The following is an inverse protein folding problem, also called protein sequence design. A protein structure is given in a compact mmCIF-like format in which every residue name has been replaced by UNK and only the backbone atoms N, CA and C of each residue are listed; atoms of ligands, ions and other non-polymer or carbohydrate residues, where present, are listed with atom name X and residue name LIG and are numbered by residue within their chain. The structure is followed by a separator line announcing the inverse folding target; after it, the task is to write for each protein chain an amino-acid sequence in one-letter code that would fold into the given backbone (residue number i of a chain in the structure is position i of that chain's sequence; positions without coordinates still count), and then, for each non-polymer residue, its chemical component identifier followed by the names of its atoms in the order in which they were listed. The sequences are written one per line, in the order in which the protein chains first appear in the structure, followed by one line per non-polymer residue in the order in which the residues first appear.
data_IF_118721830638
#
_entry.id   IF_118721830638
#
_cell.length_a   1.000
_cell.length_b   1.000
_cell.length_c   1.000
_cell.angle_alpha   90.00
_cell.angle_beta   90.00
_cell.angle_gamma   90.00
#
_symmetry.space_group_name_H-M   'P 1'
#
loop_
_entity.id
_entity.type
_entity.pdbx_description
1 polymer ?
#
# COMPACT_ATOMS: atom_id res chain seq x y z
N UNK A 1 17.09 -11.37 3.75
CA UNK A 1 15.80 -10.76 5.07
C UNK A 1 14.48 -11.48 4.91
N UNK A 2 14.21 -12.41 5.41
CA UNK A 2 12.44 -12.33 5.05
C UNK A 2 11.41 -10.93 5.47
N UNK A 3 10.58 -10.64 5.12
CA UNK A 3 9.36 -9.32 5.36
C UNK A 3 9.36 -9.97 6.42
N UNK A 4 8.62 -8.97 7.45
CA UNK A 4 7.89 -8.63 8.69
C UNK A 4 6.75 -7.75 8.34
N UNK A 5 6.37 -6.84 7.33
CA UNK A 5 5.66 -6.11 7.22
C UNK A 5 5.21 -6.40 5.51
N UNK A 6 3.94 -7.09 5.87
CA UNK A 6 2.73 -6.95 3.94
C UNK A 6 2.10 -5.31 3.84
N UNK A 7 2.83 -4.63 3.01
CA UNK A 7 1.79 -3.69 2.19
C UNK A 7 1.09 -3.82 0.98
N UNK A 8 -0.39 -4.13 1.21
CA UNK A 8 -0.89 -3.62 -0.27
C UNK A 8 -0.72 -2.25 -0.98
N UNK A 9 -0.91 -2.55 -2.07
CA UNK A 9 -0.85 -1.67 -3.13
C UNK A 9 -1.79 -1.67 -3.74
N UNK A 10 -2.75 -0.71 -3.62
CA UNK A 10 -4.22 -0.66 -4.66
C UNK A 10 -3.92 0.46 -6.00
N UNK A 11 -4.07 -0.06 -7.36
CA UNK A 11 -3.44 0.81 -8.29
C UNK A 11 -5.06 1.65 -9.11
N UNK A 12 -4.85 2.46 -9.10
CA UNK A 12 -5.89 2.25 -10.46
C UNK A 12 -5.60 3.26 -12.24
N UNK A 13 -5.16 2.23 -12.78
CA UNK A 13 -4.79 2.46 -14.10
C UNK A 13 -5.75 3.16 -15.13
N UNK A 14 -6.23 4.23 -14.74
CA UNK A 14 -6.89 5.30 -15.81
C UNK A 14 -6.41 6.33 -16.55
N UNK A 15 -6.41 7.17 -17.51
CA UNK A 15 -5.49 7.83 -18.19
C UNK A 15 -3.99 8.80 -17.30
N UNK A 16 -4.58 8.80 -16.25
CA UNK A 16 -3.18 8.96 -15.02
C UNK A 16 -3.32 8.35 -13.73
N UNK A 17 -2.32 7.27 -14.02
CA UNK A 17 -2.18 6.50 -12.58
C UNK A 17 -2.60 6.73 -11.38
N UNK A 18 -3.06 5.99 -10.25
CA UNK A 18 -3.11 6.63 -9.17
C UNK A 18 -2.71 5.57 -8.10
N UNK A 19 -2.62 5.95 -6.96
CA UNK A 19 -2.49 5.05 -6.03
C UNK A 19 -3.10 5.21 -4.95
N UNK A 20 -3.52 4.17 -4.33
CA UNK A 20 -4.81 4.45 -3.20
C UNK A 20 -3.54 4.82 -1.63
N UNK A 21 -4.09 6.08 -0.90
CA UNK A 21 -3.50 6.35 0.18
C UNK A 21 -4.75 6.58 1.03
N UNK A 22 -4.07 6.38 2.71
CA UNK A 22 -5.19 7.22 3.62
C UNK A 22 -4.13 8.58 4.17
N UNK A 23 -5.16 9.53 5.18
CA UNK A 23 -4.43 10.22 5.88
C UNK A 23 -4.83 9.78 7.18
N UNK A 24 -3.78 9.69 7.72
CA UNK A 24 -3.95 9.05 9.61
C UNK A 24 -4.44 10.57 10.40
N UNK A 25 -4.73 10.73 11.07
CA UNK A 25 -5.31 11.63 11.95
C UNK A 25 -4.17 12.60 13.24
N UNK A 26 -2.87 11.96 12.67
CA UNK A 26 -1.82 12.53 13.51
C UNK A 26 -0.31 12.07 12.91
N UNK A 27 -0.67 11.44 11.90
CA UNK A 27 0.91 10.54 11.54
C UNK A 27 1.07 11.46 9.87
N UNK A 28 0.13 11.80 9.40
CA UNK A 28 -0.15 12.42 7.88
C UNK A 28 -0.18 11.26 6.92
N UNK A 29 0.25 11.21 5.77
CA UNK A 29 -0.09 10.06 4.74
C UNK A 29 0.65 9.10 4.87
N UNK A 30 0.13 8.08 4.57
CA UNK A 30 0.40 6.73 4.61
C UNK A 30 -0.15 6.03 3.48
N UNK A 31 0.83 4.61 3.28
CA UNK A 31 0.42 3.44 2.77
C UNK A 31 -0.60 2.57 3.88
N UNK A 32 -1.13 1.54 3.54
CA UNK A 32 -1.55 0.52 4.36
C UNK A 32 -0.68 -0.75 4.69
N UNK A 33 -0.66 -0.72 5.76
CA UNK A 33 0.76 -1.65 6.03
C UNK A 33 0.38 -2.33 7.45
N UNK A 34 0.55 -3.68 7.37
CA UNK A 34 0.63 -4.58 9.06
C UNK A 34 1.62 -5.45 8.98
N UNK A 35 1.47 -6.51 9.94
CA UNK A 35 2.49 -7.00 10.74
C UNK A 35 2.46 -8.79 9.73
N UNK A 36 3.38 -9.07 9.30
CA UNK A 36 3.03 -10.47 8.83
C UNK A 36 2.78 -11.03 10.01
N UNK A 37 1.80 -12.26 10.12
CA UNK A 37 1.42 -12.97 11.65
C UNK A 37 1.73 -14.22 11.34
N UNK A 38 1.96 -15.08 12.12
CA UNK A 38 2.74 -16.29 12.10
C UNK A 38 1.86 -17.19 11.32
N UNK A 39 2.58 -17.55 10.20
CA UNK A 39 1.82 -18.71 9.27
C UNK A 39 1.12 -18.24 7.99
N UNK A 40 1.21 -16.63 8.20
CA UNK A 40 1.24 -16.01 6.98
C UNK A 40 1.79 -15.92 5.34
N UNK A 41 1.82 -16.20 4.39
CA UNK A 41 2.54 -15.06 3.66
C UNK A 41 2.62 -13.63 3.65
N UNK A 42 3.28 -13.22 2.91
CA UNK A 42 3.01 -11.82 2.74
C UNK A 42 1.82 -11.50 1.79
N UNK A 43 1.37 -12.05 0.99
CA UNK A 43 -0.12 -11.86 0.33
C UNK A 43 -1.18 -12.12 1.60
N UNK A 44 -1.50 -12.70 1.86
CA UNK A 44 -2.17 -13.22 2.74
C UNK A 44 -2.48 -12.26 3.70
N UNK A 45 -1.22 -11.70 4.42
CA UNK A 45 -1.05 -10.59 5.38
C UNK A 45 -1.51 -9.07 4.47
N UNK A 46 -0.97 -8.99 3.09
CA UNK A 46 -1.13 -7.74 2.49
C UNK A 46 -2.98 -7.35 2.59
N UNK A 47 -3.52 -8.98 1.77
CA UNK A 47 -4.85 -9.07 1.86
C UNK A 47 -5.90 -8.99 2.85
N UNK A 48 -5.33 -9.20 4.22
CA UNK A 48 -5.84 -9.38 5.90
C UNK A 48 -5.61 -8.04 6.25
N UNK A 49 -4.51 -7.40 5.71
CA UNK A 49 -4.38 -5.82 6.32
C UNK A 49 -5.07 -4.51 5.71
N UNK A 50 -5.41 -5.14 4.13
CA UNK A 50 -6.20 -4.47 3.38
C UNK A 50 -7.85 -4.00 3.97
N UNK A 51 -8.01 -5.35 3.86
CA UNK A 51 -9.82 -5.31 4.56
C UNK A 51 -9.78 -4.65 6.23
N UNK A 52 -8.81 -5.07 6.80
CA UNK A 52 -8.75 -4.01 8.28
C UNK A 52 -8.57 -2.95 8.47
N UNK A 53 -7.92 -2.40 7.96
CA UNK A 53 -7.45 -0.73 7.42
C UNK A 53 -8.15 0.51 6.49
N UNK A 54 -8.78 -0.63 5.70
CA UNK A 54 -9.60 -0.06 4.64
C UNK A 54 -10.89 -0.64 4.46
N UNK A 55 -11.42 -1.42 4.66
CA UNK A 55 -12.79 -1.98 4.16
C UNK A 55 -13.04 -2.58 3.01
N UNK A 56 -11.58 -2.73 2.13
CA UNK A 56 -11.77 -3.25 0.84
C UNK A 56 -11.64 -5.48 1.24
N UNK A 57 -12.86 -5.77 0.96
CA UNK A 57 -12.50 -7.10 1.41
C UNK A 57 -12.46 -7.78 0.09
N UNK A 58 -13.18 -7.10 -1.22
CA UNK A 58 -13.00 -8.04 -1.97
C UNK A 58 -12.06 -8.13 -3.34
N UNK A 59 -10.54 -8.27 -2.83
CA UNK A 59 -9.23 -7.59 -3.86
C UNK A 59 -8.54 -9.27 -3.69
N UNK A 60 -7.94 -9.26 -4.78
CA UNK A 60 -7.28 -10.51 -5.26
C UNK A 60 -5.76 -9.71 -5.50
N UNK A 61 -4.40 -10.73 -4.96
CA UNK A 61 -2.99 -10.47 -5.39
C UNK A 61 -2.58 -10.59 -6.85
N UNK A 62 -2.30 -9.60 -7.65
CA UNK A 62 -1.93 -9.61 -8.85
C UNK A 62 -0.26 -9.94 -9.03
N UNK A 63 0.42 -9.30 -8.03
CA UNK A 63 2.34 -9.56 -8.31
C UNK A 63 2.28 -9.22 -6.94
N UNK A 64 3.76 -9.88 -6.62
CA UNK A 64 4.55 -9.42 -5.55
C UNK A 64 5.67 -8.10 -6.09
N UNK A 65 5.35 -6.82 -5.95
CA UNK A 65 6.41 -5.54 -6.02
C UNK A 65 7.75 -5.53 -5.57
N UNK A 66 7.91 -6.76 -4.65
CA UNK A 66 9.64 -6.77 -4.52
C UNK A 66 9.55 -6.46 -2.83
N UNK A 67 10.55 -6.56 -2.05
CA UNK A 67 10.69 -6.79 -0.10
C UNK A 67 11.82 -5.18 -0.81
N UNK A 68 11.56 -4.44 0.44
CA UNK A 68 12.37 -3.32 0.67
C UNK A 68 12.78 -3.12 2.52
N UNK A 69 13.87 -3.10 2.72
CA UNK A 69 14.50 -3.09 4.25
C UNK A 69 14.63 -1.37 4.21
N UNK A 70 13.54 -0.84 5.19
CA UNK A 70 12.94 0.48 5.69
C UNK A 70 14.16 0.64 6.29
N UNK A 71 14.86 0.30 7.14
CA UNK A 71 15.83 0.75 7.94
C UNK A 71 14.74 1.76 9.39
N UNK A 72 13.74 0.94 9.42
CA UNK A 72 13.14 1.97 10.43
C UNK A 72 12.58 0.99 11.32
N UNK A 73 13.12 0.84 12.40
CA UNK A 73 12.95 -0.17 13.23
C UNK A 73 12.94 -1.51 12.68
N UNK A 74 14.03 -1.55 11.95
CA UNK A 74 14.28 -3.12 11.28
C UNK A 74 13.85 -3.75 10.38
N UNK A 75 12.61 -2.84 10.05
CA UNK A 75 11.39 -3.57 9.33
C UNK A 75 11.78 -3.91 7.69
N UNK A 76 11.31 -5.03 7.58
CA UNK A 76 11.27 -5.55 5.90
C UNK A 76 10.01 -5.37 5.81
N UNK A 77 10.17 -4.53 4.52
CA UNK A 77 7.85 -4.83 3.83
C UNK A 77 8.34 -5.32 2.37
N UNK A 78 7.03 -5.88 2.45
CA UNK A 78 6.91 -6.75 0.97
C UNK A 78 5.94 -6.07 0.52
N UNK A 79 5.81 -5.14 -0.63
CA UNK A 79 5.27 -5.06 -1.59
C UNK A 79 4.08 -5.47 -2.38
N UNK A 80 2.32 -5.82 -2.54
CA UNK A 80 2.30 -6.83 -2.92
C UNK A 80 0.81 -6.04 -3.67
N UNK A 81 1.05 -5.91 -4.94
CA UNK A 81 -0.27 -5.55 -5.86
C UNK A 81 -0.99 -5.85 -5.63
N UNK A 82 -2.34 -5.06 -5.20
CA UNK A 82 -3.91 -5.77 -5.02
C UNK A 82 -4.57 -5.04 -6.26
N UNK A 83 -5.62 -6.35 -6.62
CA UNK A 83 -6.96 -5.75 -7.37
C UNK A 83 -7.85 -5.95 -7.13
N UNK A 84 -8.78 -4.80 -6.60
CA UNK A 84 -10.02 -4.45 -6.26
C UNK A 84 -11.17 -5.11 -7.31
N UNK A 85 -12.14 -5.49 -6.79
CA UNK A 85 -13.25 -6.28 -8.18
C UNK A 85 -14.21 -5.47 -7.84
N UNK A 86 -14.41 -4.44 -7.15
CA UNK A 86 -15.66 -3.55 -6.86
C UNK A 86 -14.67 -2.00 -7.25
N UNK A 87 -15.67 -1.35 -8.01
CA UNK A 87 -15.58 0.38 -8.34
C UNK A 87 -15.41 0.93 -6.36
N UNK A 88 -14.19 1.51 -6.32
CA UNK A 88 -14.25 2.36 -4.85
C UNK A 88 -14.45 3.92 -4.94
N UNK A 89 -14.76 4.52 -3.93
CA UNK A 89 -14.79 6.11 -4.22
C UNK A 89 -13.83 6.54 -4.41
N UNK A 90 -14.17 7.95 -4.97
CA UNK A 90 -12.62 8.92 -4.46
C UNK A 90 -11.97 9.30 -3.63
N UNK A 91 -13.08 9.46 -2.35
CA UNK A 91 -13.09 9.43 -0.84
C UNK A 91 -13.95 8.57 0.03
N UNK A 92 -13.38 8.13 0.97
CA UNK A 92 -13.92 7.42 1.99
C UNK A 92 -13.29 7.46 3.43
N UNK A 93 -13.94 7.14 4.34
CA UNK A 93 -13.52 7.42 5.75
C UNK A 93 -13.60 5.59 5.98
N UNK A 94 -12.74 4.87 6.79
CA UNK A 94 -12.51 3.54 7.63
C UNK A 94 -11.80 3.86 9.22
N UNK A 95 -13.44 3.17 9.56
CA UNK A 95 -12.79 2.57 11.37
C UNK A 95 -11.70 1.75 10.78
N UNK A 96 -10.52 1.54 11.73
CA UNK A 96 -9.99 0.40 11.43
C UNK A 96 -10.34 -0.84 12.52
N UNK A 97 -9.93 -1.84 12.15
CA UNK A 97 -10.66 -2.82 12.84
C UNK A 97 -9.77 -3.21 14.42
N UNK A 98 -8.83 -2.37 13.92
CA UNK A 98 -7.16 -2.80 15.24
C UNK A 98 -7.23 -1.72 16.17
N UNK A 99 -6.29 -2.37 17.39
CA UNK A 99 -6.28 -2.02 18.87
C UNK A 99 -6.64 -0.13 19.26
N UNK A 100 -6.47 0.03 17.79
CA UNK A 100 -6.50 1.89 18.19
C UNK A 100 -7.34 2.79 17.47
N UNK A 101 -8.52 1.81 16.74
CA UNK A 101 -9.81 2.31 16.24
C UNK A 101 -9.64 3.67 15.71
N UNK A 102 -8.51 3.96 15.35
CA UNK A 102 -8.34 4.84 14.30
C UNK A 102 -9.21 4.92 12.64
N UNK A 103 -9.90 6.55 12.53
CA UNK A 103 -10.35 6.95 11.07
C UNK A 103 -9.37 7.27 10.29
N UNK A 104 -9.49 6.26 9.24
CA UNK A 104 -8.48 6.85 8.43
C UNK A 104 -9.25 7.54 6.97
N UNK A 105 -8.42 8.43 6.81
CA UNK A 105 -9.56 9.12 5.15
C UNK A 105 -8.25 8.87 3.97
N UNK A 106 -8.90 7.29 2.97
CA UNK A 106 -8.51 7.37 1.86
C UNK A 106 -9.19 7.83 0.63
N UNK A 107 -7.79 8.45 0.00
CA UNK A 107 -7.94 8.83 -1.18
C UNK A 107 -7.35 8.43 -2.60
N UNK A 108 -7.36 8.78 -3.60
CA UNK A 108 -6.35 8.54 -4.63
C UNK A 108 -5.49 9.74 -4.67
N UNK A 109 -4.13 9.58 -5.10
CA UNK A 109 -3.23 10.02 -5.47
C UNK A 109 -2.52 9.40 -6.57
N UNK A 110 -2.49 10.76 -7.37
CA UNK A 110 -1.59 10.77 -8.78
C UNK A 110 -0.29 10.49 -8.58
N UNK A 111 0.41 9.53 -9.19
CA UNK A 111 1.84 8.91 -9.31
C UNK A 111 2.25 9.98 -9.95
N UNK A 112 2.22 10.59 -10.79
CA UNK A 112 2.96 11.73 -10.74
C UNK A 112 3.11 13.26 -9.89
N UNK A 113 2.25 12.92 -9.07
CA UNK A 113 1.72 14.39 -7.90
C UNK A 113 1.92 13.57 -6.70
N UNK A 114 3.04 12.71 -5.88
CA UNK A 114 2.86 12.01 -4.93
C UNK A 114 2.34 13.24 -3.87
N UNK A 115 2.14 12.81 -2.23
CA UNK A 115 2.15 13.86 -1.67
C UNK A 115 3.27 13.71 -0.15
N UNK A 116 4.26 13.90 -1.31
CA UNK A 116 5.75 13.52 -0.07
C UNK A 116 5.77 14.47 0.84
N UNK A 117 5.13 16.04 0.99
CA UNK A 117 5.39 16.61 2.16
C UNK A 117 4.25 16.43 3.41
N UNK A 118 3.65 15.15 2.98
CA UNK A 118 2.36 15.54 4.12
C UNK A 118 2.88 13.74 4.92
N UNK A 119 3.79 12.88 4.23
CA UNK A 119 4.06 11.95 4.30
C UNK A 119 5.34 11.78 5.32
N UNK A 120 5.28 10.65 6.68
CA UNK A 120 6.79 10.67 7.56
C UNK A 120 7.54 10.13 6.23
N UNK A 121 8.85 10.23 7.09
CA UNK A 121 9.91 9.97 6.33
C UNK A 121 10.25 8.32 5.73
N UNK A 122 9.41 7.61 6.51
CA UNK A 122 9.63 5.88 6.31
C UNK A 122 9.04 5.96 5.03
N UNK A 123 7.83 6.71 4.91
CA UNK A 123 6.68 6.20 4.23
C UNK A 123 6.78 6.85 2.50
N UNK A 124 7.33 8.59 2.42
CA UNK A 124 8.58 8.93 1.52
C UNK A 124 9.36 7.66 0.87
N UNK A 125 9.89 7.59 1.54
CA UNK A 125 10.93 6.40 1.33
C UNK A 125 10.57 5.37 0.76
N UNK A 126 8.76 4.60 1.30
CA UNK A 126 8.46 3.37 0.81
C UNK A 126 7.86 3.80 -0.70
N UNK A 127 7.21 4.98 -1.06
CA UNK A 127 6.53 4.95 -2.34
C UNK A 127 7.86 5.30 -3.40
N UNK A 128 8.67 5.99 -2.66
CA UNK A 128 9.96 5.90 -3.76
C UNK A 128 10.85 4.85 -4.25
N UNK A 129 10.83 3.47 -3.13
CA UNK A 129 11.26 2.30 -3.28
C UNK A 129 10.15 2.09 -4.72
N UNK A 130 8.71 1.66 -4.36
CA UNK A 130 7.57 1.40 -5.02
C UNK A 130 7.40 2.03 -6.51
N UNK A 131 7.56 3.30 -6.48
CA UNK A 131 7.85 3.81 -7.95
C UNK A 131 8.85 3.59 -8.76
N UNK A 132 9.44 2.99 -8.35
CA UNK A 132 10.68 2.11 -8.96
C UNK A 132 10.40 1.15 -9.77
N UNK A 133 9.89 -0.11 -8.39
CA UNK A 133 9.51 -1.15 -9.17
C UNK A 133 8.41 -0.72 -9.73
N UNK A 134 7.25 -0.21 -10.07
CA UNK A 134 6.00 0.34 -10.63
C UNK A 134 6.72 0.57 -12.19
N UNK A 135 8.13 1.29 -12.17
CA UNK A 135 8.76 1.37 -13.68
C UNK A 135 9.49 0.50 -13.82
N UNK A 136 9.97 -0.21 -13.47
CA UNK A 136 10.80 -1.57 -13.79
C UNK A 136 9.76 -2.60 -14.26
N UNK A 137 8.60 -2.65 -13.82
CA UNK A 137 7.32 -3.85 -14.19
C UNK A 137 7.23 -3.67 -15.47
N UNK A 138 6.42 -2.26 -15.52
CA UNK A 138 6.41 -1.26 -17.08
C UNK A 138 7.17 -1.54 -18.11
N UNK A 139 8.10 -1.38 -17.94
CA UNK A 139 9.62 -1.89 -18.76
C UNK A 139 9.91 -2.97 -18.96
N UNK A 140 9.61 -4.11 -18.72
CA UNK A 140 9.53 -5.59 -19.12
C UNK A 140 8.47 -5.82 -19.61
N UNK A 141 7.29 -5.23 -19.09
CA UNK A 141 6.06 -5.88 -20.04
C UNK A 141 5.92 -4.76 -21.33
N UNK A 142 6.70 -4.08 -21.71
CA UNK A 142 6.43 -3.05 -22.84
C UNK A 142 7.50 -3.24 -23.78
N UNK A 143 8.47 -4.58 -23.59
CA UNK A 143 9.58 -5.75 -24.06
C UNK A 143 9.36 -6.87 -24.06
N UNK A 144 7.94 -7.28 -23.75
CA UNK A 144 7.74 -8.48 -24.19
C UNK A 144 6.40 -8.84 -25.30
#
# INVERSE_FOLDING_TARGET
MHPDKACPVVLCFAQRPRILLFRHPQAGVQLVKGTIERGESPAEAALRELAEESGIHNATICEDLGSWVSCHHGQVWSFQHCEVREPLPERWSHQTLDDHGHVFEFFWASLDELPYGDCHPVFRRALGFLMEALKYQRQLAAND
#
